data_IF_280857024003
#
_entry.id   IF_280857024003
#
_cell.length_a   1.000
_cell.length_b   1.000
_cell.length_c   1.000
_cell.angle_alpha   90.00
_cell.angle_beta   90.00
_cell.angle_gamma   90.00
#
_symmetry.space_group_name_H-M   'P 1'
#
loop_
_entity.id
_entity.type
_entity.pdbx_description
1 polymer ?
#
# COMPACT_ATOMS: atom_id res chain seq x y z
N UNK A 1 60.27 -3.56 10.97
CA UNK A 1 59.03 -3.88 9.96
C UNK A 1 58.22 -5.01 10.65
N UNK A 2 56.77 -4.17 10.13
CA UNK A 2 55.62 -4.35 10.49
C UNK A 2 55.12 -5.90 10.17
N UNK A 3 54.13 -5.98 11.31
CA UNK A 3 53.24 -7.01 11.30
C UNK A 3 51.98 -5.95 11.40
N UNK A 4 50.71 -6.14 10.28
CA UNK A 4 50.02 -5.23 10.47
C UNK A 4 48.83 -6.06 10.76
N UNK A 5 47.87 -5.37 11.67
CA UNK A 5 46.66 -5.98 12.14
C UNK A 5 45.67 -6.22 10.73
N UNK A 6 45.25 -7.52 11.04
CA UNK A 6 44.00 -7.72 10.20
C UNK A 6 43.15 -8.02 11.03
N UNK A 7 42.46 -7.51 11.82
CA UNK A 7 40.52 -7.07 12.16
C UNK A 7 39.95 -6.71 10.88
N UNK A 8 39.03 -6.77 10.42
CA UNK A 8 38.08 -6.12 9.71
C UNK A 8 38.04 -6.70 8.33
N UNK A 9 36.87 -7.65 7.91
CA UNK A 9 36.24 -8.10 6.78
C UNK A 9 35.26 -9.08 7.05
N UNK A 10 34.07 -8.93 7.88
CA UNK A 10 33.22 -10.36 7.58
C UNK A 10 31.79 -9.97 7.88
N UNK A 11 31.75 -8.43 8.96
CA UNK A 11 30.19 -8.43 9.12
C UNK A 11 29.68 -7.27 8.58
N UNK A 12 30.12 -6.99 7.43
CA UNK A 12 29.45 -5.78 6.68
C UNK A 12 28.21 -6.36 5.01
N UNK A 13 28.26 -7.97 5.02
CA UNK A 13 27.47 -8.15 3.61
C UNK A 13 26.33 -8.60 4.24
N UNK A 14 25.73 -7.97 5.58
CA UNK A 14 24.06 -8.55 5.99
C UNK A 14 23.15 -7.57 6.17
N UNK A 15 24.06 -6.59 6.12
CA UNK A 15 22.88 -5.02 6.03
C UNK A 15 22.13 -4.77 4.61
N UNK A 16 23.29 -4.75 3.61
CA UNK A 16 22.59 -4.16 2.32
C UNK A 16 21.91 -5.28 1.63
N UNK A 17 21.63 -6.16 1.91
CA UNK A 17 20.70 -7.66 1.31
C UNK A 17 19.37 -7.03 1.45
N UNK A 18 19.64 -6.60 3.00
CA UNK A 18 17.70 -6.52 3.23
C UNK A 18 17.23 -5.21 2.38
N UNK A 19 17.29 -4.30 2.52
CA UNK A 19 17.19 -2.80 1.55
C UNK A 19 16.90 -3.07 0.66
N UNK A 20 17.50 -3.88 -0.24
CA UNK A 20 17.14 -4.18 -1.26
C UNK A 20 16.06 -5.21 -1.63
N UNK A 21 15.62 -6.35 -1.20
CA UNK A 21 14.82 -7.01 -0.81
C UNK A 21 13.21 -6.40 -0.43
N UNK A 22 13.08 -5.59 0.77
CA UNK A 22 11.91 -4.88 1.21
C UNK A 22 12.06 -3.64 0.34
N UNK A 23 12.19 -3.71 -0.77
CA UNK A 23 11.80 -2.63 -1.89
C UNK A 23 10.56 -3.21 -2.71
N UNK A 24 11.32 -4.55 -2.96
CA UNK A 24 10.65 -5.60 -3.74
C UNK A 24 9.25 -6.51 -3.13
N UNK A 25 9.05 -6.24 -2.04
CA UNK A 25 8.17 -6.56 -1.17
C UNK A 25 7.56 -6.15 -0.05
N UNK A 26 6.30 -6.80 0.88
CA UNK A 26 5.36 -5.55 1.38
C UNK A 26 5.81 -5.53 3.20
N UNK A 27 6.93 -6.06 3.35
CA UNK A 27 7.56 -6.38 4.57
C UNK A 27 7.66 -5.06 5.46
N UNK A 28 7.58 -3.41 4.96
CA UNK A 28 7.28 -2.69 5.93
C UNK A 28 6.06 -1.83 5.57
N UNK A 29 4.98 -2.83 5.55
CA UNK A 29 3.39 -2.24 5.32
C UNK A 29 3.58 -1.39 7.05
N UNK A 30 2.58 -0.60 6.94
CA UNK A 30 2.34 -0.26 8.58
C UNK A 30 1.67 -0.70 9.42
N UNK A 31 1.03 -1.00 10.28
CA UNK A 31 0.22 -1.49 10.75
C UNK A 31 -1.49 -1.82 10.51
N UNK A 32 -1.86 -3.08 10.36
CA UNK A 32 -3.62 -3.14 9.65
C UNK A 32 -3.19 -3.25 8.68
N UNK A 33 -2.03 -3.17 7.88
CA UNK A 33 -2.08 -3.67 6.30
C UNK A 33 -1.91 -5.27 5.88
N UNK A 34 -2.25 -6.27 5.37
CA UNK A 34 -2.33 -7.20 4.95
C UNK A 34 -2.36 -7.84 3.27
N UNK A 35 -1.10 -8.52 3.09
CA UNK A 35 -1.55 -8.99 1.61
C UNK A 35 -2.11 -9.84 1.40
N UNK A 36 -3.02 -9.33 0.42
CA UNK A 36 -3.63 -10.82 0.00
C UNK A 36 -3.69 -11.83 -1.50
N UNK A 37 -2.73 -10.73 -1.98
CA UNK A 37 -2.21 -11.31 -3.16
C UNK A 37 -0.91 -10.43 -3.41
N UNK A 38 0.15 -11.17 -3.78
CA UNK A 38 1.40 -10.86 -4.56
C UNK A 38 2.36 -11.23 -5.97
N UNK A 39 1.89 -11.31 -6.93
CA UNK A 39 2.14 -11.78 -8.00
C UNK A 39 3.81 -11.45 -8.31
N UNK A 40 4.78 -12.19 -8.48
CA UNK A 40 6.10 -11.98 -8.28
C UNK A 40 6.78 -10.81 -9.47
N UNK A 41 5.53 -10.96 -10.43
CA UNK A 41 5.95 -10.07 -12.06
C UNK A 41 4.89 -9.83 -12.34
N UNK A 42 3.60 -9.74 -11.66
CA UNK A 42 2.00 -9.33 -11.66
C UNK A 42 2.03 -8.43 -11.00
N UNK A 43 -0.03 -8.57 -10.57
CA UNK A 43 0.09 -7.78 -9.69
C UNK A 43 -0.16 -7.82 -7.92
N UNK A 44 0.02 -6.85 -6.94
CA UNK A 44 -0.12 -7.28 -5.80
C UNK A 44 -1.75 -6.56 -5.60
N UNK A 45 -2.11 -7.04 -4.78
CA UNK A 45 -3.49 -6.36 -3.49
C UNK A 45 -3.09 -6.23 -2.19
N UNK A 46 -3.32 -5.32 -1.36
CA UNK A 46 -2.59 -5.04 -0.15
C UNK A 46 -4.00 -4.63 0.30
N UNK A 47 -5.23 -4.75 1.53
CA UNK A 47 -6.15 -4.79 2.37
C UNK A 47 -5.94 -4.08 3.73
N UNK A 48 -6.94 -3.06 4.29
CA UNK A 48 -6.51 -2.16 5.44
C UNK A 48 -7.32 -2.91 6.21
N UNK A 49 -7.12 -3.20 7.42
CA UNK A 49 -8.01 -4.40 8.30
C UNK A 49 -8.99 -4.84 7.95
N UNK A 50 -8.38 -6.14 7.28
CA UNK A 50 -9.44 -7.34 6.83
C UNK A 50 -10.38 -7.59 7.75
N UNK A 51 -9.72 -7.75 8.80
CA UNK A 51 -10.56 -8.61 10.42
C UNK A 51 -11.77 -7.50 10.50
N UNK A 52 -11.64 -6.01 10.67
CA UNK A 52 -12.22 -5.29 10.23
C UNK A 52 -13.79 -4.79 9.13
N UNK A 53 -13.36 -4.85 7.92
CA UNK A 53 -13.82 -4.82 6.71
C UNK A 53 -13.75 -5.96 6.21
N UNK A 54 -14.61 -7.07 6.38
CA UNK A 54 -15.03 -8.17 6.06
C UNK A 54 -16.26 -8.75 5.27
N UNK A 55 -16.56 -7.36 4.96
CA UNK A 55 -18.13 -8.09 3.90
C UNK A 55 -19.20 -8.71 5.37
N UNK A 56 -19.19 -9.16 6.08
CA UNK A 56 -20.19 -9.84 6.62
C UNK A 56 -20.25 -8.51 8.15
N UNK A 57 -19.40 -8.17 8.49
CA UNK A 57 -19.62 -7.28 9.71
C UNK A 57 -19.97 -5.66 9.51
N UNK A 58 -19.64 -4.97 8.54
CA UNK A 58 -20.06 -3.74 7.87
C UNK A 58 -20.35 -3.66 6.30
N UNK A 59 -21.26 -3.20 6.10
CA UNK A 59 -21.92 -2.94 5.00
C UNK A 59 -20.93 -3.04 3.57
N UNK A 60 -20.73 -3.84 2.72
CA UNK A 60 -19.99 -4.42 1.66
C UNK A 60 -20.31 -3.00 0.89
N UNK A 61 -19.33 -2.08 0.46
CA UNK A 61 -18.08 -2.65 0.00
C UNK A 61 -16.37 -1.66 0.56
N UNK A 62 -16.89 -1.56 2.04
CA UNK A 62 -16.27 -0.52 2.77
C UNK A 62 -14.89 -0.80 3.16
N UNK A 63 -14.49 -1.78 2.14
CA UNK A 63 -12.74 -2.08 2.57
C UNK A 63 -11.55 -1.36 1.67
N UNK A 64 -10.61 -0.24 2.53
CA UNK A 64 -9.82 0.16 1.41
C UNK A 64 -8.48 -0.70 1.09
N UNK A 65 -8.23 -0.75 0.00
CA UNK A 65 -7.21 -1.54 -0.59
C UNK A 65 -6.18 -0.77 -1.70
N UNK A 66 -5.05 -1.36 -1.56
CA UNK A 66 -4.18 -0.87 -2.60
C UNK A 66 -3.50 -2.06 -3.48
N UNK A 67 -4.10 -1.25 -4.95
CA UNK A 67 -3.62 -2.16 -5.81
C UNK A 67 -2.32 -1.79 -6.59
N UNK A 68 -1.22 -2.68 -6.87
CA UNK A 68 -0.10 -2.87 -7.60
C UNK A 68 -0.13 -3.16 -9.13
N UNK A 69 -0.33 -2.11 -10.30
CA UNK A 69 -0.42 -3.75 -11.31
C UNK A 69 0.32 -2.66 -12.20
N UNK A 70 0.32 -3.37 -13.82
CA UNK A 70 1.48 -2.95 -14.76
C UNK A 70 0.20 -2.90 -15.90
N UNK A 71 -1.47 -3.18 -16.06
CA UNK A 71 -2.34 -3.36 -16.71
C UNK A 71 -2.36 -2.09 -17.53
N UNK A 72 -3.14 -1.88 -18.69
CA UNK A 72 -3.20 -0.68 -19.68
C UNK A 72 -4.64 -0.23 -18.79
N UNK A 73 -4.11 1.18 -18.26
CA UNK A 73 -5.84 1.77 -17.80
C UNK A 73 -6.39 2.26 -19.36
N UNK A 74 -6.36 1.83 -20.26
CA UNK A 74 -7.35 1.87 -21.58
C UNK A 74 -8.75 1.71 -21.29
N UNK A 75 -9.75 2.76 -21.66
CA UNK A 75 -11.14 2.22 -21.21
C UNK A 75 -11.81 1.38 -22.23
N UNK A 76 -10.98 0.56 -22.83
CA UNK A 76 -11.35 -0.71 -23.05
C UNK A 76 -11.93 -1.81 -22.86
N UNK A 77 -12.83 -2.75 -22.63
CA UNK A 77 -12.97 -3.57 -22.25
C UNK A 77 -11.75 -4.64 -22.33
N UNK A 78 -11.53 -5.38 -21.20
CA UNK A 78 -10.15 -6.10 -21.05
C UNK A 78 -8.85 -5.37 -21.34
N UNK A 79 -8.55 -4.40 -21.08
CA UNK A 79 -7.36 -3.46 -21.30
C UNK A 79 -6.65 -3.58 -19.83
N UNK A 80 -6.58 -4.07 -18.59
CA UNK A 80 -6.35 -4.08 -17.29
C UNK A 80 -5.59 -5.25 -17.63
N UNK A 81 -5.56 -6.45 -18.42
CA UNK A 81 -5.46 -7.42 -18.62
C UNK A 81 -4.15 -7.57 -19.58
N UNK A 82 -4.01 -6.61 -20.43
CA UNK A 82 -2.83 -6.32 -21.06
C UNK A 82 -1.46 -5.43 -20.52
N UNK A 83 -0.64 -6.22 -19.97
CA UNK A 83 0.48 -5.80 -19.45
C UNK A 83 1.52 -4.36 -19.99
N UNK A 84 1.72 -3.54 -19.25
CA UNK A 84 2.81 -2.09 -20.16
C UNK A 84 3.78 -2.19 -19.51
N UNK A 85 4.97 -1.70 -19.56
CA UNK A 85 6.06 -1.42 -18.64
C UNK A 85 5.95 -0.36 -17.83
N UNK A 86 4.48 0.72 -17.74
CA UNK A 86 4.25 1.34 -16.88
C UNK A 86 3.69 0.51 -15.58
N UNK A 87 3.71 0.88 -14.30
CA UNK A 87 3.43 0.55 -12.94
C UNK A 87 2.40 1.14 -12.58
N UNK A 88 1.53 1.23 -11.84
CA UNK A 88 0.32 2.17 -10.96
C UNK A 88 0.17 1.14 -9.85
N UNK A 89 0.10 2.49 -8.70
CA UNK A 89 -0.41 2.34 -7.49
C UNK A 89 -2.03 2.82 -7.21
N UNK A 90 -3.21 2.06 -7.00
CA UNK A 90 -4.39 2.86 -6.65
C UNK A 90 -4.79 2.61 -4.82
N UNK A 91 -5.12 3.22 -4.59
CA UNK A 91 -5.89 3.29 -3.23
C UNK A 91 -7.17 3.20 -3.37
N UNK A 92 -7.86 2.43 -3.09
CA UNK A 92 -9.31 2.66 -3.50
C UNK A 92 -9.94 2.28 -1.71
N UNK A 93 -11.08 3.19 -1.48
CA UNK A 93 -11.51 3.28 -0.44
C UNK A 93 -12.85 2.29 -0.23
N UNK A 94 -13.42 2.43 -1.69
CA UNK A 94 -14.43 1.23 -2.03
C UNK A 94 -13.68 0.94 -3.10
N UNK A 95 -14.29 -0.40 -4.22
CA UNK A 95 -13.99 -0.74 -5.34
C UNK A 95 -14.64 0.59 -6.02
N UNK A 96 -15.47 1.30 -6.04
CA UNK A 96 -15.79 2.13 -6.81
C UNK A 96 -15.05 3.76 -6.84
N UNK A 97 -14.32 4.04 -5.48
CA UNK A 97 -13.63 5.35 -4.98
C UNK A 97 -12.58 5.04 -4.57
N UNK A 98 -11.86 5.91 -5.43
CA UNK A 98 -9.90 6.13 -5.67
C UNK A 98 -9.61 7.21 -5.04
N UNK A 99 -8.72 7.02 -4.06
CA UNK A 99 -8.22 7.78 -2.96
C UNK A 99 -6.48 8.24 -3.31
N UNK A 100 -6.25 7.50 -3.94
CA UNK A 100 -4.98 8.04 -3.83
C UNK A 100 -4.59 7.32 -5.99
N UNK A 101 -3.84 7.69 -6.84
CA UNK A 101 -3.18 6.82 -7.93
C UNK A 101 -2.06 7.43 -8.38
N UNK A 102 -1.06 6.94 -8.30
CA UNK A 102 0.49 7.49 -8.72
C UNK A 102 0.90 6.48 -10.32
N UNK A 103 1.93 6.64 -10.33
CA UNK A 103 2.81 5.92 -11.95
C UNK A 103 4.04 5.78 -11.26
N UNK A 104 4.86 4.54 -12.09
CA UNK A 104 6.26 4.36 -11.60
C UNK A 104 6.04 3.35 -12.67
N UNK A 105 7.70 3.39 -13.16
CA UNK A 105 8.54 3.04 -14.09
C UNK A 105 8.49 1.02 -13.88
N UNK A 106 8.42 1.02 -12.67
CA UNK A 106 8.59 -0.47 -12.69
C UNK A 106 8.02 -0.77 -11.11
N UNK A 107 7.70 -2.30 -11.07
CA UNK A 107 7.49 -2.63 -9.83
C UNK A 107 7.81 -2.77 -8.72
N UNK A 108 9.41 -2.79 -8.23
CA UNK A 108 9.85 -1.94 -6.93
C UNK A 108 9.28 -0.91 -6.91
N UNK A 109 9.56 0.02 -7.37
CA UNK A 109 9.01 1.73 -7.33
C UNK A 109 7.82 1.93 -6.99
N UNK A 110 6.77 0.92 -7.56
CA UNK A 110 5.23 0.61 -7.14
C UNK A 110 4.89 -0.18 -5.94
N UNK A 111 5.80 -0.78 -5.52
CA UNK A 111 5.49 -1.57 -3.76
C UNK A 111 6.06 -0.46 -3.12
N UNK A 112 7.02 0.22 -3.32
CA UNK A 112 7.05 1.36 -2.10
C UNK A 112 6.67 2.09 -2.58
N UNK A 113 5.89 2.91 -3.34
CA UNK A 113 4.70 3.64 -3.50
C UNK A 113 3.61 3.47 -2.90
N UNK A 114 3.51 2.13 -2.52
CA UNK A 114 2.01 1.28 -2.40
C UNK A 114 2.14 1.29 -0.93
N UNK A 115 3.42 1.38 -0.55
CA UNK A 115 4.18 1.10 1.10
C UNK A 115 3.52 2.54 1.84
N UNK A 116 4.46 3.42 1.00
CA UNK A 116 4.21 5.22 1.12
C UNK A 116 2.53 5.39 1.56
N UNK A 117 1.77 4.90 -0.03
CA UNK A 117 0.56 4.89 0.13
C UNK A 117 -0.30 4.17 1.48
N UNK A 118 0.20 3.60 2.24
CA UNK A 118 -0.95 3.03 2.91
C UNK A 118 0.28 3.77 4.70
N UNK A 119 1.16 4.55 4.03
CA UNK A 119 1.81 5.40 5.69
C UNK A 119 1.48 6.37 5.95
N UNK A 120 0.77 7.34 4.61
CA UNK A 120 0.22 8.22 4.43
C UNK A 120 -1.12 8.22 4.62
N UNK A 121 -2.31 7.22 4.12
CA UNK A 121 -3.65 6.53 4.70
C UNK A 121 -3.11 6.73 6.53
N UNK A 122 -2.65 6.04 7.39
CA UNK A 122 -2.48 5.61 8.53
C UNK A 122 -2.35 6.79 9.17
N UNK A 123 -0.96 7.62 8.52
CA UNK A 123 -0.60 8.79 9.47
C UNK A 123 -1.88 9.66 9.60
N UNK A 124 -2.70 10.11 8.90
CA UNK A 124 -3.45 11.43 8.56
C UNK A 124 -3.71 11.47 7.21
N UNK A 125 -2.48 11.57 6.43
CA UNK A 125 -2.66 12.92 5.34
C UNK A 125 -3.24 12.23 3.76
N UNK A 126 -4.02 10.99 4.41
CA UNK A 126 -5.08 10.72 2.83
C UNK A 126 -6.34 11.43 3.70
N UNK A 127 -7.11 12.47 2.91
CA UNK A 127 -7.82 13.15 2.89
C UNK A 127 -9.32 12.04 2.22
N UNK A 128 -9.74 10.96 3.07
CA UNK A 128 -10.69 9.91 2.40
C UNK A 128 -11.91 10.59 2.57
N UNK A 129 -12.74 11.80 3.03
CA UNK A 129 -13.85 12.37 3.03
C UNK A 129 -14.23 13.02 1.67
N UNK A 130 -12.99 13.56 1.05
CA UNK A 130 -12.70 14.52 0.01
C UNK A 130 -13.67 13.98 -0.96
N UNK A 131 -12.82 12.56 -1.41
CA UNK A 131 -13.32 11.66 -2.65
C UNK A 131 -15.08 11.04 -2.88
N UNK A 132 -15.48 11.45 -1.53
CA UNK A 132 -17.14 11.04 -1.69
C UNK A 132 -18.10 12.67 -1.26
N UNK A 133 -18.79 12.06 -2.58
CA UNK A 133 -20.03 13.40 -3.17
C UNK A 133 -20.93 12.78 -2.24
N UNK A 134 -21.37 11.80 -1.46
CA UNK A 134 -22.15 11.46 -0.39
C UNK A 134 -21.58 10.72 0.79
N UNK A 135 -21.93 12.04 1.60
CA UNK A 135 -21.03 11.55 3.17
C UNK A 135 -21.45 9.85 3.14
N UNK A 136 -20.35 8.80 3.80
CA UNK A 136 -20.56 8.06 4.96
C UNK A 136 -20.12 8.33 6.16
N UNK A 137 -20.77 8.94 6.87
CA UNK A 137 -20.75 8.68 8.74
C UNK A 137 -20.08 8.08 8.92
N UNK A 138 -20.99 6.45 9.22
CA UNK A 138 -20.69 5.68 9.69
C UNK A 138 -19.19 4.78 9.45
N UNK A 139 -19.15 5.08 8.47
CA UNK A 139 -17.15 5.14 7.80
C UNK A 139 -16.88 5.69 8.21
N UNK A 140 -16.79 6.63 7.98
CA UNK A 140 -15.76 7.78 8.37
C UNK A 140 -15.48 8.15 9.71
N UNK A 141 -16.55 7.74 10.17
CA UNK A 141 -16.49 7.63 12.15
C UNK A 141 -15.39 6.11 12.20
N UNK A 142 -15.62 4.69 11.99
CA UNK A 142 -14.76 3.85 11.62
C UNK A 142 -13.32 3.86 11.36
N UNK A 143 -13.76 4.31 10.37
CA UNK A 143 -11.83 4.83 10.04
C UNK A 143 -11.12 5.97 11.19
N UNK A 144 -11.74 7.26 11.75
CA UNK A 144 -10.99 7.53 12.34
C UNK A 144 -10.62 6.89 14.33
N UNK A 145 -11.50 6.15 14.48
CA UNK A 145 -11.16 5.12 15.22
C UNK A 145 -9.88 4.11 15.47
N UNK A 146 -9.92 3.51 14.28
CA UNK A 146 -9.09 2.71 13.50
C UNK A 146 -7.61 3.70 13.27
N UNK A 147 -7.93 5.02 13.07
CA UNK A 147 -6.48 5.63 12.41
C UNK A 147 -6.28 6.84 13.59
N UNK A 148 -6.95 6.33 14.96
CA UNK A 148 -6.36 7.00 16.15
C UNK A 148 -6.70 8.62 16.20
N UNK A 149 -7.64 9.26 14.84
CA UNK A 149 -8.48 10.27 14.60
C UNK A 149 -9.49 11.00 15.54
N UNK A 150 -9.50 10.24 16.75
CA UNK A 150 -10.58 10.64 17.80
C UNK A 150 -10.27 11.81 17.74
N UNK A 151 -11.20 13.00 17.95
CA UNK A 151 -11.09 14.32 17.75
C UNK A 151 -10.82 14.22 19.63
N UNK A 152 -9.43 14.88 19.95
CA UNK A 152 -8.90 14.62 21.29
C UNK A 152 -9.83 16.15 21.59
N UNK A 153 -11.45 16.10 22.27
CA UNK A 153 -11.57 16.48 23.31
C UNK A 153 -11.29 15.84 24.63
N UNK A 154 -9.77 15.92 25.01
CA UNK A 154 -9.29 15.89 26.62
C UNK A 154 -9.84 17.39 27.08
#
# INVERSE_FOLDING_TARGET
MRRRHSETSAERTTLEVRDRDSSMSFDALPEGWVVWNDEPEGRAIVAYRPDVFNTEDFPPPCMPTIFVSNGSRSKRPGASQIPTDTWHITLFLEPDIEAVTETFDSRPAAVDGAIAAAERFVDGEVDYRDVYQVPREEYFDKLDELLGRDDGND
#
